data_IF_174584943005
#
_entry.id   IF_174584943005
#
_cell.length_a   1.000
_cell.length_b   1.000
_cell.length_c   1.000
_cell.angle_alpha   90.00
_cell.angle_beta   90.00
_cell.angle_gamma   90.00
#
_symmetry.space_group_name_H-M   'P 1'
#
loop_
_entity.id
_entity.type
_entity.pdbx_description
1 polymer ?
#
# COMPACT_ATOMS: atom_id res chain seq x y z
N UNK A 1 23.59 -16.57 12.01
CA UNK A 1 24.73 -17.53 12.44
C UNK A 1 23.66 -18.85 12.85
N UNK A 2 23.61 -19.82 11.77
CA UNK A 2 22.56 -21.34 12.53
C UNK A 2 22.93 -21.63 13.25
N UNK A 3 24.02 -21.71 14.63
CA UNK A 3 24.57 -22.36 15.60
C UNK A 3 24.41 -21.41 16.82
N UNK A 4 23.10 -20.81 17.21
CA UNK A 4 22.57 -20.17 18.09
C UNK A 4 21.87 -20.97 19.22
N UNK A 5 21.60 -21.20 20.69
CA UNK A 5 21.10 -21.74 21.18
C UNK A 5 19.59 -21.93 21.10
N UNK A 6 18.56 -22.69 21.25
CA UNK A 6 17.33 -22.96 20.99
C UNK A 6 16.63 -22.15 21.45
N UNK A 7 16.77 -21.70 22.63
CA UNK A 7 16.35 -20.47 23.76
C UNK A 7 16.53 -18.73 23.00
N UNK A 8 17.39 -18.54 22.48
CA UNK A 8 18.02 -17.80 21.68
C UNK A 8 17.25 -17.38 19.68
N UNK A 9 16.76 -18.75 19.30
CA UNK A 9 15.95 -18.75 18.45
C UNK A 9 14.54 -18.47 18.85
N UNK A 10 14.21 -19.29 19.89
CA UNK A 10 12.77 -18.93 20.15
C UNK A 10 13.01 -17.58 20.74
N UNK A 11 13.43 -16.81 21.93
CA UNK A 11 13.17 -15.68 21.75
C UNK A 11 13.14 -14.80 20.73
N UNK A 12 13.66 -14.72 19.58
CA UNK A 12 13.84 -13.96 18.34
C UNK A 12 12.50 -14.62 17.61
N UNK A 13 12.07 -15.45 17.42
CA UNK A 13 11.24 -16.62 17.12
C UNK A 13 9.61 -15.82 17.17
N UNK A 14 9.45 -15.17 18.45
CA UNK A 14 8.34 -14.31 18.39
C UNK A 14 8.04 -12.89 17.38
N UNK A 15 8.83 -12.24 17.47
CA UNK A 15 8.96 -10.90 16.87
C UNK A 15 8.81 -10.73 15.48
N UNK A 16 10.36 -11.70 14.78
CA UNK A 16 11.01 -11.83 13.83
C UNK A 16 10.00 -12.35 12.50
N UNK A 17 9.11 -13.35 13.05
CA UNK A 17 7.73 -13.72 12.38
C UNK A 17 6.93 -12.55 12.40
N UNK A 18 6.71 -12.02 13.52
CA UNK A 18 5.21 -10.95 13.72
C UNK A 18 5.83 -9.90 12.48
N UNK A 19 6.82 -9.23 12.30
CA UNK A 19 7.89 -8.54 11.69
C UNK A 19 7.71 -9.15 9.90
N UNK A 20 8.07 -10.08 9.99
CA UNK A 20 7.78 -10.61 8.71
C UNK A 20 6.54 -11.09 8.30
N UNK A 21 5.08 -11.48 9.03
CA UNK A 21 4.45 -11.63 8.65
C UNK A 21 3.26 -10.06 8.65
N UNK A 22 3.76 -8.88 9.27
CA UNK A 22 3.07 -7.60 9.27
C UNK A 22 4.14 -7.27 8.35
N UNK A 23 5.25 -7.20 7.70
CA UNK A 23 5.70 -6.77 6.11
C UNK A 23 5.25 -7.65 4.97
N UNK A 24 4.97 -8.73 5.22
CA UNK A 24 4.21 -9.30 4.12
C UNK A 24 2.49 -8.86 3.98
N UNK A 25 1.95 -8.71 4.73
CA UNK A 25 1.14 -7.98 4.29
C UNK A 25 0.69 -6.46 3.61
N UNK A 26 2.00 -5.90 4.36
CA UNK A 26 2.28 -4.72 3.41
C UNK A 26 2.31 -5.21 1.56
N UNK A 27 3.20 -5.82 1.22
CA UNK A 27 3.47 -6.41 0.12
C UNK A 27 1.71 -6.98 -0.47
N UNK A 28 1.76 -7.80 0.07
CA UNK A 28 -0.07 -7.96 -0.47
C UNK A 28 -0.67 -6.85 -1.12
N UNK A 29 -0.82 -5.68 -0.01
CA UNK A 29 -1.46 -4.84 -0.27
C UNK A 29 -1.04 -3.96 -1.97
N UNK A 30 0.03 -4.34 -2.49
CA UNK A 30 0.21 -3.73 -3.97
C UNK A 30 -0.24 -4.45 -4.90
N UNK A 31 -0.71 -5.65 -4.79
CA UNK A 31 -1.69 -6.11 -5.93
C UNK A 31 -2.84 -6.01 -5.46
N UNK A 32 -3.01 -5.50 -4.76
CA UNK A 32 -4.55 -5.40 -4.17
C UNK A 32 -4.84 -4.05 -4.80
N UNK A 33 -4.29 -3.21 -4.63
CA UNK A 33 -4.94 -1.78 -5.65
C UNK A 33 -4.27 -2.19 -6.94
N UNK A 34 -3.42 -2.75 -7.48
CA UNK A 34 -3.12 -2.74 -8.35
C UNK A 34 -4.92 -3.53 -9.29
N UNK A 35 -5.34 -4.65 -8.68
CA UNK A 35 -6.36 -5.36 -9.01
C UNK A 35 -7.82 -4.68 -9.14
N UNK A 36 -8.10 -3.24 -8.20
CA UNK A 36 -8.87 -2.37 -7.99
C UNK A 36 -8.98 -1.63 -9.37
N UNK A 37 -7.94 -1.20 -9.92
CA UNK A 37 -7.35 -0.43 -10.74
C UNK A 37 -7.62 -1.29 -12.30
N UNK A 38 -7.97 -2.11 -12.34
CA UNK A 38 -7.91 -3.54 -13.63
C UNK A 38 -9.12 -4.25 -13.79
N UNK A 39 -9.57 -4.16 -12.42
CA UNK A 39 -10.92 -4.78 -12.26
C UNK A 39 -11.70 -5.47 -13.40
N UNK A 40 -12.68 -6.44 -13.66
CA UNK A 40 -13.64 -6.36 -15.01
C UNK A 40 -12.96 -7.04 -16.34
N UNK A 41 -11.44 -6.22 -16.46
CA UNK A 41 -10.82 -6.69 -17.61
C UNK A 41 -9.42 -7.48 -17.75
N UNK A 42 -8.76 -7.76 -16.56
CA UNK A 42 -7.81 -8.63 -16.30
C UNK A 42 -8.05 -10.13 -16.28
N UNK A 43 -7.00 -10.71 -16.94
CA UNK A 43 -6.79 -12.33 -16.95
C UNK A 43 -6.42 -12.77 -15.29
N UNK A 44 -7.21 -13.82 -15.28
CA UNK A 44 -6.29 -14.75 -13.61
C UNK A 44 -5.49 -15.09 -13.31
N UNK A 45 -4.42 -15.67 -14.83
CA UNK A 45 -3.08 -16.07 -14.80
C UNK A 45 -2.09 -15.33 -14.44
N UNK A 46 -2.34 -14.18 -15.61
CA UNK A 46 -1.48 -12.90 -15.64
C UNK A 46 -1.17 -12.43 -14.29
N UNK A 47 -2.59 -11.88 -13.84
CA UNK A 47 -2.76 -11.43 -12.73
C UNK A 47 -1.62 -12.38 -11.47
N UNK A 48 -2.01 -13.55 -11.40
CA UNK A 48 -1.38 -14.35 -10.47
C UNK A 48 0.27 -14.24 -10.55
N UNK A 49 1.16 -14.22 -11.70
CA UNK A 49 2.24 -14.13 -11.96
C UNK A 49 2.44 -12.99 -11.48
N UNK A 50 2.01 -12.19 -11.99
CA UNK A 50 2.22 -10.59 -11.55
C UNK A 50 2.18 -10.27 -10.39
N UNK A 51 1.57 -10.61 -8.90
CA UNK A 51 1.07 -10.98 -7.50
C UNK A 51 2.23 -11.35 -7.53
N UNK A 52 2.69 -13.10 -7.82
CA UNK A 52 3.91 -13.14 -7.10
C UNK A 52 5.04 -13.07 -7.30
N UNK A 53 5.51 -12.36 -8.16
CA UNK A 53 6.73 -11.60 -8.80
C UNK A 53 6.38 -10.09 -8.30
N UNK A 54 5.42 -9.01 -7.81
CA UNK A 54 5.72 -8.14 -7.20
C UNK A 54 6.04 -8.32 -5.57
N UNK A 55 5.08 -9.29 -5.18
CA UNK A 55 5.59 -9.97 -3.74
C UNK A 55 6.59 -10.55 -3.16
N UNK A 56 7.07 -11.49 -4.18
CA UNK A 56 8.59 -11.98 -4.21
C UNK A 56 9.68 -11.21 -4.69
N UNK A 57 9.29 -10.12 -5.19
CA UNK A 57 10.79 -9.31 -5.70
C UNK A 57 10.86 -7.63 -5.53
N UNK A 58 9.79 -7.44 -6.63
CA UNK A 58 9.33 -5.49 -6.17
C UNK A 58 9.09 -5.09 -4.96
N UNK A 59 8.15 -5.50 -4.28
CA UNK A 59 8.14 -4.83 -2.93
C UNK A 59 9.60 -5.63 -1.87
N UNK A 60 9.88 -6.09 -1.61
CA UNK A 60 11.49 -6.56 -1.29
C UNK A 60 12.76 -6.08 -1.45
N UNK A 61 12.24 -5.73 -2.70
CA UNK A 61 13.85 -4.68 -3.33
C UNK A 61 13.58 -3.25 -3.39
N UNK A 62 12.07 -2.68 -3.17
CA UNK A 62 11.64 -1.10 -2.65
C UNK A 62 12.17 -1.17 -1.48
N UNK A 63 11.54 -1.67 -0.93
CA UNK A 63 11.52 -1.92 0.97
C UNK A 63 12.98 -1.84 1.25
N UNK A 64 13.60 -3.03 0.71
CA UNK A 64 14.94 -3.35 1.48
C UNK A 64 16.12 -1.69 1.31
N UNK A 65 15.63 -0.67 0.13
CA UNK A 65 16.63 0.44 -0.27
C UNK A 65 16.00 1.32 0.91
N UNK A 66 14.53 1.54 0.67
CA UNK A 66 13.92 2.43 1.31
C UNK A 66 14.04 2.04 3.43
N UNK A 67 13.87 0.72 3.80
CA UNK A 67 13.87 0.51 5.08
C UNK A 67 15.16 -0.25 5.45
N UNK A 68 16.42 -0.55 4.76
CA UNK A 68 16.87 -1.34 4.69
C UNK A 68 18.21 -1.08 4.80
N UNK A 69 18.46 0.15 4.22
CA UNK A 69 19.80 1.20 2.86
C UNK A 69 20.10 0.10 2.47
N UNK A 70 19.67 -0.67 1.48
CA UNK A 70 20.69 -1.49 0.04
C UNK A 70 20.74 -0.47 -0.90
N UNK A 71 22.15 -1.11 -1.62
CA UNK A 71 22.58 -0.27 -2.51
C UNK A 71 23.17 1.17 -2.45
N UNK A 72 22.99 1.74 -0.80
CA UNK A 72 23.36 2.67 -0.97
C UNK A 72 22.53 3.90 -1.30
N UNK A 73 21.42 3.80 -1.58
CA UNK A 73 20.73 5.26 -1.79
C UNK A 73 20.15 5.86 -1.24
N UNK A 74 19.92 5.72 0.46
CA UNK A 74 19.60 6.22 1.38
C UNK A 74 20.94 7.00 1.83
N UNK A 75 22.18 6.62 1.73
CA UNK A 75 23.52 7.30 2.11
C UNK A 75 23.75 8.71 0.60
N UNK A 76 23.20 8.32 -0.64
CA UNK A 76 23.51 9.23 -1.84
C UNK A 76 22.56 10.21 -1.60
N UNK A 77 20.70 9.88 -1.29
CA UNK A 77 19.95 10.98 -1.03
C UNK A 77 20.22 11.97 -0.16
N UNK A 78 20.60 11.59 1.27
CA UNK A 78 21.54 11.65 2.78
C UNK A 78 22.30 12.85 1.87
N UNK A 79 23.42 12.59 1.13
CA UNK A 79 24.66 13.64 0.62
C UNK A 79 24.21 14.73 -0.01
N UNK A 80 22.82 14.64 -1.03
CA UNK A 80 22.36 15.49 -1.53
C UNK A 80 21.12 16.45 -1.13
N UNK A 81 20.34 15.69 -0.48
CA UNK A 81 19.05 16.57 0.53
C UNK A 81 19.57 17.52 1.55
N UNK A 82 20.70 16.49 2.80
CA UNK A 82 21.23 16.63 3.88
C UNK A 82 20.13 15.85 4.63
N UNK A 83 19.37 15.04 4.54
CA UNK A 83 18.36 14.00 5.25
C UNK A 83 18.20 12.35 4.43
N UNK A 84 18.40 11.66 4.93
CA UNK A 84 17.77 10.57 4.34
C UNK A 84 16.01 10.46 4.43
N UNK A 85 16.10 9.81 3.48
CA UNK A 85 14.37 9.51 2.91
C UNK A 85 13.84 8.44 3.92
N UNK A 86 12.59 9.25 4.43
CA UNK A 86 11.40 9.01 4.91
C UNK A 86 10.40 8.73 5.20
N UNK A 87 10.14 7.14 4.62
CA UNK A 87 8.61 6.65 4.52
C UNK A 87 8.46 5.71 5.91
N UNK A 88 7.45 6.23 6.70
CA UNK A 88 6.96 5.62 7.93
C UNK A 88 6.43 5.02 8.14
N UNK A 89 5.15 4.43 6.76
CA UNK A 89 4.89 3.58 6.78
C UNK A 89 4.22 2.69 5.55
N UNK A 90 5.29 2.95 4.55
CA UNK A 90 5.14 2.85 3.13
C UNK A 90 3.92 3.69 2.52
N UNK A 91 3.80 4.56 2.30
CA UNK A 91 3.23 6.00 1.38
C UNK A 91 3.91 6.02 -0.29
N UNK A 92 5.41 5.63 -0.31
CA UNK A 92 6.03 4.98 -1.63
C UNK A 92 6.43 3.37 -2.29
N UNK A 93 7.17 3.39 -0.59
CA UNK A 93 6.92 1.55 -0.55
C UNK A 93 5.86 1.08 -1.14
N UNK A 94 4.44 1.41 -1.02
CA UNK A 94 3.28 0.32 -1.02
C UNK A 94 2.21 1.33 -1.79
N UNK A 95 1.72 2.21 -1.05
CA UNK A 95 1.26 3.21 -2.53
C UNK A 95 1.51 3.48 -3.57
N UNK A 96 2.35 4.76 -3.68
CA UNK A 96 2.97 5.12 -5.09
C UNK A 96 3.69 3.69 -5.50
N UNK A 97 4.04 2.95 -5.13
CA UNK A 97 4.68 1.70 -5.84
C UNK A 97 3.73 1.27 -6.83
N UNK A 98 2.12 0.99 -5.43
CA UNK A 98 1.03 0.38 -6.33
C UNK A 98 0.67 1.05 -7.23
N UNK A 99 0.59 2.41 -7.32
CA UNK A 99 -0.08 3.22 -7.84
C UNK A 99 0.99 3.23 -9.33
N UNK A 100 2.29 3.05 -9.28
CA UNK A 100 2.83 3.23 -10.28
C UNK A 100 3.38 2.16 -11.29
N UNK A 101 2.93 1.35 -10.86
CA UNK A 101 2.83 -0.26 -11.48
C UNK A 101 1.03 -0.36 -11.64
N UNK A 102 0.34 0.08 -11.21
CA UNK A 102 -1.36 -0.17 -11.70
C UNK A 102 -1.18 1.11 -13.11
N UNK A 103 -0.58 2.27 -13.09
CA UNK A 103 -0.90 3.12 -14.42
C UNK A 103 -0.42 2.47 -15.72
N UNK A 104 0.68 1.78 -15.95
CA UNK A 104 0.51 1.16 -17.33
C UNK A 104 -0.22 -0.03 -17.28
N UNK A 105 -0.50 -1.03 -16.01
CA UNK A 105 -1.86 -1.87 -16.11
C UNK A 105 -2.99 -1.48 -16.81
N UNK A 106 -3.30 -0.65 -16.32
CA UNK A 106 -4.59 0.54 -16.79
C UNK A 106 -4.63 0.91 -18.11
N UNK A 107 -3.27 1.50 -18.57
CA UNK A 107 -3.41 1.84 -20.35
C UNK A 107 -3.17 1.07 -21.01
N UNK A 108 -2.46 -0.15 -20.77
CA UNK A 108 -2.24 -1.39 -22.00
C UNK A 108 -3.60 -2.03 -21.88
N UNK A 109 -4.43 -2.32 -20.59
CA UNK A 109 -5.68 -3.06 -20.29
C UNK A 109 -6.85 -2.15 -21.34
N UNK A 110 -6.47 -0.67 -21.62
CA UNK A 110 -7.37 0.38 -21.95
C UNK A 110 -8.94 0.30 -20.74
N UNK A 111 -9.46 1.27 -21.60
CA UNK A 111 -10.36 1.68 -20.51
C UNK A 111 -11.75 0.76 -20.41
N UNK A 112 -12.11 0.62 -19.59
CA UNK A 112 -14.08 -0.09 -19.50
C UNK A 112 -14.63 -0.39 -20.54
N UNK A 113 -15.30 -1.54 -21.19
CA UNK A 113 -16.53 -1.10 -22.34
C UNK A 113 -17.63 -0.24 -21.98
N UNK A 114 -17.77 0.62 -22.98
CA UNK A 114 -18.64 1.44 -22.62
C UNK A 114 -18.87 2.83 -21.36
N UNK A 115 -17.13 3.04 -21.06
CA UNK A 115 -16.90 4.10 -20.08
C UNK A 115 -16.83 5.57 -20.71
N UNK A 116 -16.25 5.66 -22.14
CA UNK A 116 -16.22 6.69 -22.98
C UNK A 116 -17.13 6.02 -24.67
N UNK A 117 -17.96 6.71 -24.31
CA UNK A 117 -19.10 7.03 -25.45
C UNK A 117 -18.74 7.74 -26.42
N UNK A 118 -19.25 7.35 -28.06
CA UNK A 118 -18.45 7.83 -29.34
C UNK A 118 -18.42 9.13 -29.39
N UNK A 119 -19.52 9.92 -28.74
CA UNK A 119 -19.36 11.47 -28.66
C UNK A 119 -18.43 11.86 -27.71
N UNK A 120 -17.61 11.18 -27.01
CA UNK A 120 -16.54 12.13 -25.61
C UNK A 120 -17.30 12.00 -24.49
N UNK A 121 -18.42 11.18 -24.44
CA UNK A 121 -18.81 11.10 -22.98
C UNK A 121 -18.94 10.46 -22.20
N UNK A 122 -18.63 10.64 -20.99
CA UNK A 122 -17.96 9.63 -19.83
C UNK A 122 -19.71 9.04 -19.56
N UNK A 123 -19.89 7.94 -19.50
CA UNK A 123 -20.83 7.14 -18.74
C UNK A 123 -20.56 6.33 -17.12
N UNK A 124 -21.28 7.35 -16.06
CA UNK A 124 -21.49 6.57 -14.70
C UNK A 124 -21.19 5.56 -14.94
N UNK A 125 -20.87 4.65 -14.01
CA UNK A 125 -20.54 3.72 -13.52
C UNK A 125 -20.95 3.30 -12.36
N UNK A 126 -22.31 3.23 -11.98
CA UNK A 126 -22.71 3.47 -10.10
C UNK A 126 -22.00 1.96 -9.55
N UNK A 127 -22.03 2.46 -8.35
CA UNK A 127 -21.69 1.13 -7.04
C UNK A 127 -22.66 -0.21 -7.62
N UNK A 128 -22.24 -0.89 -7.82
CA UNK A 128 -22.74 -2.62 -7.76
C UNK A 128 -23.06 -2.47 -6.52
N UNK A 129 -22.91 -2.04 -5.16
CA UNK A 129 -23.37 -2.82 -3.73
C UNK A 129 -22.60 -1.50 -3.57
N UNK A 130 -23.78 -0.30 -2.95
CA UNK A 130 -23.38 0.84 -1.88
C UNK A 130 -22.87 0.26 -0.28
N UNK A 131 -23.90 -0.46 0.52
CA UNK A 131 -23.25 -1.32 1.81
C UNK A 131 -22.08 -1.63 1.22
N UNK A 132 -21.75 -2.41 0.47
CA UNK A 132 -20.12 -3.40 0.57
C UNK A 132 -19.28 -2.59 0.62
N UNK A 133 -19.22 -1.46 -0.38
CA UNK A 133 -18.72 -0.31 -0.78
C UNK A 133 -18.10 0.01 0.77
N UNK A 134 -19.12 0.83 1.03
CA UNK A 134 -18.90 1.59 2.79
C UNK A 134 -18.57 0.23 3.71
N UNK A 135 -18.75 -0.86 3.58
CA UNK A 135 -17.85 -1.90 4.28
C UNK A 135 -16.69 -2.03 4.67
N UNK A 136 -16.16 -1.81 3.22
CA UNK A 136 -14.90 -2.26 2.46
C UNK A 136 -13.96 -0.66 2.73
N UNK A 137 -14.65 0.44 2.64
CA UNK A 137 -14.18 1.51 3.49
C UNK A 137 -13.79 1.69 4.77
N UNK A 138 -14.65 1.09 5.41
CA UNK A 138 -14.35 1.08 6.88
C UNK A 138 -13.93 -0.07 7.68
N UNK A 139 -13.55 -1.46 7.08
CA UNK A 139 -12.43 -1.93 6.91
C UNK A 139 -10.98 -1.41 6.90
N UNK A 140 -10.66 -1.15 5.87
CA UNK A 140 -9.34 -0.36 5.37
C UNK A 140 -8.91 1.21 6.38
N UNK A 141 -9.99 1.78 7.20
CA UNK A 141 -10.16 2.66 7.80
C UNK A 141 -9.64 2.18 9.42
N UNK A 142 -10.27 1.19 10.01
CA UNK A 142 -9.97 0.24 10.99
C UNK A 142 -8.03 -0.32 10.70
N UNK A 143 -8.44 -1.13 9.72
CA UNK A 143 -7.48 -1.97 9.05
C UNK A 143 -5.91 -0.61 8.81
N UNK A 144 -6.21 0.53 8.99
CA UNK A 144 -5.34 1.56 8.54
C UNK A 144 -4.66 2.18 9.84
N UNK A 145 -4.91 2.19 11.11
CA UNK A 145 -4.37 2.19 12.52
C UNK A 145 -3.54 1.26 12.48
N UNK A 146 -3.82 -0.14 12.48
CA UNK A 146 -2.69 -1.61 12.49
C UNK A 146 -1.99 -0.83 11.28
N UNK A 147 -1.53 -0.40 10.23
CA UNK A 147 -0.82 -0.20 9.15
C UNK A 147 0.02 0.50 9.81
N UNK A 148 -0.03 1.84 10.21
CA UNK A 148 0.45 2.70 10.36
C UNK A 148 1.47 2.50 12.10
N UNK A 149 0.08 2.08 13.12
CA UNK A 149 0.82 2.48 14.32
C UNK A 149 2.09 1.32 14.42
N UNK A 150 1.64 0.05 13.92
CA UNK A 150 2.60 -1.36 13.83
C UNK A 150 3.84 -0.75 12.98
N UNK A 151 3.77 0.15 11.99
CA UNK A 151 5.32 0.70 10.83
C UNK A 151 6.42 1.21 12.12
N UNK A 152 5.90 1.57 13.37
CA UNK A 152 7.08 1.64 14.59
C UNK A 152 7.81 0.26 14.83
N UNK A 153 7.42 -0.92 14.47
CA UNK A 153 7.96 -2.12 14.31
C UNK A 153 8.68 -2.53 15.71
N UNK A 154 8.74 -1.90 16.93
CA UNK A 154 8.77 -2.20 17.98
C UNK A 154 8.10 -1.58 19.06
N UNK A 155 7.44 -2.08 20.36
CA UNK A 155 7.08 -1.45 21.41
C UNK A 155 7.42 0.33 22.28
N UNK A 156 8.57 0.28 21.88
CA UNK A 156 9.19 1.32 22.64
C UNK A 156 9.01 2.96 21.57
N UNK A 157 8.87 2.49 20.51
CA UNK A 157 8.43 3.44 19.08
C UNK A 157 7.11 3.55 18.59
N UNK A 158 5.94 2.64 19.37
CA UNK A 158 4.78 3.13 19.29
C UNK A 158 4.30 4.28 20.03
N UNK A 159 3.94 4.94 19.14
CA UNK A 159 3.06 6.18 19.59
C UNK A 159 1.64 6.78 19.22
N UNK A 160 0.57 7.16 20.31
CA UNK A 160 -0.64 7.45 20.37
C UNK A 160 -0.83 8.89 19.61
N UNK A 161 0.55 9.46 18.72
CA UNK A 161 0.53 10.50 17.82
C UNK A 161 0.13 9.75 16.60
N UNK A 162 0.97 8.85 16.13
CA UNK A 162 0.65 7.93 15.00
C UNK A 162 -0.89 7.76 15.04
N UNK A 163 -1.52 7.18 15.68
CA UNK A 163 -2.87 6.88 15.87
C UNK A 163 -3.59 8.22 15.78
N UNK A 164 -3.61 9.52 16.00
CA UNK A 164 -4.31 10.58 16.16
C UNK A 164 -4.31 11.36 14.94
N UNK A 165 -2.42 11.46 14.70
CA UNK A 165 -2.65 12.24 12.62
C UNK A 165 -3.18 11.05 11.89
N UNK A 166 -3.21 9.79 12.17
CA UNK A 166 -3.80 8.65 11.01
C UNK A 166 -5.39 9.33 11.12
N UNK A 167 -5.90 9.44 12.09
CA UNK A 167 -7.40 9.55 12.20
C UNK A 167 -8.00 11.05 11.74
N UNK A 168 -6.95 11.89 12.12
CA UNK A 168 -7.19 13.79 11.92
C UNK A 168 -6.80 13.75 9.98
N UNK A 169 -6.26 12.94 9.30
CA UNK A 169 -5.68 12.23 8.09
C UNK A 169 -6.96 11.82 7.48
N UNK A 170 -7.64 11.04 7.56
CA UNK A 170 -8.58 10.70 7.31
C UNK A 170 -10.43 11.51 7.45
N UNK A 171 -10.31 12.03 8.56
CA UNK A 171 -11.42 13.16 8.89
C UNK A 171 -11.07 14.45 7.88
N UNK A 172 -9.85 14.86 8.09
CA UNK A 172 -9.72 15.60 6.82
C UNK A 172 -9.77 15.66 5.52
N UNK A 173 -9.57 14.25 4.85
CA UNK A 173 -9.57 14.18 3.50
C UNK A 173 -11.04 13.76 3.17
N UNK A 174 -12.15 13.39 3.85
CA UNK A 174 -13.58 12.99 3.78
C UNK A 174 -14.17 14.60 3.91
N UNK A 175 -13.46 15.25 4.84
CA UNK A 175 -14.32 16.71 4.53
C UNK A 175 -13.61 17.50 3.31
N UNK A 176 -12.15 17.39 2.89
CA UNK A 176 -11.88 17.71 1.64
C UNK A 176 -12.95 17.18 0.43
N UNK A 177 -12.80 15.88 0.31
CA UNK A 177 -13.42 15.05 -0.70
C UNK A 177 -15.23 15.82 -0.56
N UNK A 178 -16.04 15.86 0.25
CA UNK A 178 -17.48 16.43 0.59
C UNK A 178 -17.29 17.95 -0.13
N UNK A 179 -16.50 18.53 0.56
CA UNK A 179 -16.15 19.83 -0.20
C UNK A 179 -15.99 19.91 -1.37
N UNK A 180 -15.49 19.47 -1.99
CA UNK A 180 -14.80 19.70 -3.43
C UNK A 180 -15.62 18.87 -4.28
N UNK A 181 -16.62 17.52 -3.98
CA UNK A 181 -16.76 16.42 -4.96
C UNK A 181 -18.35 16.72 -5.00
N UNK A 182 -19.11 17.86 -4.45
CA UNK A 182 -19.88 18.30 -4.72
C UNK A 182 -20.87 18.29 -6.02
N UNK A 183 -19.98 18.58 -7.23
CA UNK A 183 -20.39 18.35 -8.68
C UNK A 183 -19.51 17.15 -9.08
N UNK A 184 -18.79 15.87 -8.36
CA UNK A 184 -18.89 15.16 -9.40
C UNK A 184 -19.93 14.29 -9.77
N UNK A 185 -19.84 13.57 -10.87
CA UNK A 185 -20.76 13.10 -11.69
C UNK A 185 -21.36 11.56 -10.90
#
# INVERSE_FOLDING_TARGET
>A
HFFVGAEELAAKNGYELVRFFFLLTFAAAIPAIISGGIAERARFYPQLIATAIIVGFVYPFFEGITWNHHFGVQAWIKSVTGAEFHDFAGSVVVHAIGGWLALPAVILLGARRNRYRKDGAVSAHPPSNIPFLALGAWILTVGWFGFNVMSAQTIDKISGLVAVNSLMAMVGGTLAALAFGKNDP
#
